data_IF_863354048653
#
_entry.id   IF_863354048653
#
_cell.length_a   1.000
_cell.length_b   1.000
_cell.length_c   1.000
_cell.angle_alpha   90.00
_cell.angle_beta   90.00
_cell.angle_gamma   90.00
#
_symmetry.space_group_name_H-M   'P 1'
#
loop_
_entity.id
_entity.type
_entity.pdbx_description
1 polymer ?
#
# COMPACT_ATOMS: atom_id res chain seq x y z
N UNK A 1 12.70 -6.50 -5.12
CA UNK A 1 12.63 -5.70 -4.11
C UNK A 1 10.88 -4.63 -4.16
N UNK A 2 10.32 -5.21 -3.26
CA UNK A 2 9.05 -5.04 -3.31
C UNK A 2 8.85 -3.17 -3.10
N UNK A 3 7.98 -2.61 -4.35
CA UNK A 3 7.76 -1.62 -4.38
C UNK A 3 6.84 -0.93 -4.78
N UNK A 4 5.61 -0.04 -4.43
CA UNK A 4 4.51 0.16 -4.60
C UNK A 4 4.84 1.52 -5.33
N UNK A 5 4.39 2.07 -6.55
CA UNK A 5 4.30 3.52 -6.86
C UNK A 5 5.23 4.25 -6.58
N UNK A 6 6.99 3.76 -6.55
CA UNK A 6 7.93 4.34 -5.95
C UNK A 6 8.36 3.93 -4.27
N UNK A 7 6.79 3.76 -3.53
CA UNK A 7 6.84 4.13 -2.45
C UNK A 7 7.76 2.25 -1.33
N UNK A 8 8.28 2.77 -0.50
CA UNK A 8 9.13 1.44 0.30
C UNK A 8 9.48 1.48 1.63
N UNK A 9 9.33 0.39 2.10
CA UNK A 9 9.79 0.32 3.91
C UNK A 9 10.82 -0.32 3.46
N UNK A 10 11.86 0.49 4.47
CA UNK A 10 13.41 -0.39 5.01
C UNK A 10 13.68 -0.18 6.25
N UNK A 11 14.28 -1.26 6.59
CA UNK A 11 14.12 -1.00 8.31
C UNK A 11 13.34 -1.47 9.19
N UNK A 12 12.59 -2.41 8.80
CA UNK A 12 11.20 -2.46 9.71
C UNK A 12 11.54 -3.43 10.47
N UNK A 13 11.22 -3.28 11.84
CA UNK A 13 10.90 -3.64 13.25
C UNK A 13 9.64 -3.70 13.45
N UNK A 14 9.05 -5.27 13.62
CA UNK A 14 8.22 -5.70 14.15
C UNK A 14 7.82 -5.81 15.83
N UNK A 15 6.99 -5.91 16.36
CA UNK A 15 6.73 -5.94 17.82
C UNK A 15 5.75 -6.31 18.24
N UNK A 16 5.20 -6.59 19.24
CA UNK A 16 3.71 -7.49 19.69
C UNK A 16 3.33 -5.89 20.76
N UNK A 17 2.20 -4.54 20.67
CA UNK A 17 1.77 -3.99 21.51
C UNK A 17 0.88 -4.25 22.55
N UNK A 18 0.10 -3.52 22.96
CA UNK A 18 -1.08 -4.06 23.92
C UNK A 18 -2.46 -4.41 22.93
N UNK A 19 -1.84 -3.01 21.84
CA UNK A 19 -3.98 -3.42 20.48
C UNK A 19 -3.08 -4.67 19.45
N UNK A 20 -1.83 -5.47 19.39
CA UNK A 20 -1.57 -6.19 18.50
C UNK A 20 -0.20 -6.34 18.06
N UNK A 21 0.12 -5.86 16.54
CA UNK A 21 1.06 -6.17 16.11
C UNK A 21 1.63 -4.07 15.89
N UNK A 22 2.20 -3.72 16.19
CA UNK A 22 2.87 -2.79 15.74
C UNK A 22 4.34 -2.55 14.72
N UNK A 23 4.82 -1.54 14.32
CA UNK A 23 6.00 -1.67 13.80
C UNK A 23 6.84 -0.41 13.46
N UNK A 24 7.87 -0.24 13.44
CA UNK A 24 8.49 1.09 12.95
C UNK A 24 9.37 0.68 11.88
N UNK A 25 9.83 1.60 10.71
CA UNK A 25 10.24 1.49 9.58
C UNK A 25 10.78 2.89 9.11
N UNK A 26 11.79 2.91 8.49
CA UNK A 26 12.54 3.94 7.29
C UNK A 26 11.38 3.96 6.22
N UNK A 27 10.84 5.16 5.53
CA UNK A 27 9.75 5.65 4.74
C UNK A 27 11.30 6.00 3.41
N UNK A 28 10.95 5.58 2.11
CA UNK A 28 11.72 5.85 0.85
C UNK A 28 10.56 5.89 -0.28
N UNK A 29 11.03 6.79 -0.90
CA UNK A 29 10.11 7.33 -2.00
C UNK A 29 11.39 7.35 -3.60
N UNK A 30 11.12 6.79 -4.39
CA UNK A 30 12.06 6.72 -5.62
C UNK A 30 13.03 6.78 -4.86
N UNK A 31 13.67 5.60 -4.08
CA UNK A 31 14.70 4.94 -3.40
C UNK A 31 15.33 5.98 -2.82
N UNK A 32 14.88 7.18 -2.56
CA UNK A 32 15.30 8.24 -1.67
C UNK A 32 14.60 8.22 0.06
N UNK A 33 15.04 8.28 1.03
CA UNK A 33 14.74 8.13 2.21
C UNK A 33 13.62 9.59 2.57
N UNK A 34 12.43 9.38 3.26
CA UNK A 34 12.02 10.54 3.11
C UNK A 34 11.29 10.84 4.68
N UNK A 35 11.67 9.91 5.19
CA UNK A 35 10.97 9.70 7.09
C UNK A 35 10.97 8.37 7.42
N UNK A 36 10.26 8.61 8.24
CA UNK A 36 9.79 7.45 9.20
C UNK A 36 8.22 6.80 9.42
N UNK A 37 7.95 6.09 10.10
CA UNK A 37 6.69 5.28 9.98
C UNK A 37 6.73 4.61 11.18
N UNK A 38 5.65 4.80 12.48
CA UNK A 38 5.73 4.21 13.72
C UNK A 38 4.32 4.01 13.66
N UNK A 39 3.78 2.62 14.27
CA UNK A 39 2.52 2.17 14.71
C UNK A 39 2.92 1.54 15.74
N UNK A 40 2.47 1.61 17.02
CA UNK A 40 2.91 1.70 18.07
C UNK A 40 2.09 0.21 18.67
N UNK A 41 0.64 -0.09 18.10
CA UNK A 41 -0.34 -0.94 18.92
C UNK A 41 -0.81 -0.69 19.76
N UNK A 42 -1.03 0.21 20.45
CA UNK A 42 -1.64 0.55 21.60
C UNK A 42 -2.86 1.43 21.44
N UNK A 43 -3.57 1.40 20.48
CA UNK A 43 -4.47 2.03 20.10
C UNK A 43 -4.11 3.55 19.71
N UNK A 44 -3.54 3.91 19.94
CA UNK A 44 -2.91 5.53 19.44
C UNK A 44 -2.94 5.63 17.92
N UNK A 45 -2.76 6.83 17.33
CA UNK A 45 -2.80 7.34 15.80
C UNK A 45 -1.50 6.73 15.78
N UNK A 46 -0.93 6.65 14.28
CA UNK A 46 0.44 6.01 13.83
C UNK A 46 1.14 7.62 13.46
N UNK A 47 2.52 7.30 13.70
CA UNK A 47 3.51 8.46 13.72
C UNK A 47 4.09 8.54 12.44
N UNK A 48 4.08 9.77 11.88
CA UNK A 48 4.86 10.02 10.29
C UNK A 48 5.40 11.21 10.42
N UNK A 49 7.16 10.61 10.58
CA UNK A 49 7.83 12.46 10.55
C UNK A 49 8.52 11.93 9.50
N UNK A 50 8.40 13.44 8.62
CA UNK A 50 9.17 13.69 7.19
C UNK A 50 10.57 14.00 7.46
N UNK A 51 10.67 13.98 6.91
CA UNK A 51 12.33 14.95 6.96
C UNK A 51 12.67 15.78 6.33
N UNK A 52 11.99 16.84 5.75
CA UNK A 52 11.51 17.95 5.32
C UNK A 52 10.09 18.16 4.71
N UNK A 53 9.64 19.32 4.44
CA UNK A 53 8.11 19.63 3.99
C UNK A 53 8.16 18.90 2.34
N UNK A 54 9.32 19.00 1.63
CA UNK A 54 9.62 18.80 0.41
C UNK A 54 9.14 17.62 0.22
N UNK A 55 9.50 16.73 1.33
CA UNK A 55 9.37 14.83 1.35
C UNK A 55 7.98 14.56 1.59
N UNK A 56 7.29 15.55 2.38
CA UNK A 56 6.23 15.41 2.65
C UNK A 56 4.85 15.23 1.80
N UNK A 57 5.05 16.84 0.81
CA UNK A 57 4.49 17.49 -0.28
C UNK A 57 4.40 16.07 -1.47
N UNK A 58 5.57 15.62 -1.35
CA UNK A 58 6.04 14.23 -2.43
C UNK A 58 5.02 13.13 -2.14
N UNK A 59 5.12 12.23 -0.83
CA UNK A 59 3.98 11.58 -0.30
C UNK A 59 3.14 12.09 0.01
N UNK A 60 2.34 12.91 0.18
CA UNK A 60 0.80 13.19 0.11
C UNK A 60 0.39 13.44 -1.84
N UNK A 61 0.92 13.92 -2.22
CA UNK A 61 1.13 13.15 -3.55
C UNK A 61 0.70 12.59 -4.06
N UNK A 62 1.54 11.58 -3.66
CA UNK A 62 1.52 9.77 -3.73
C UNK A 62 -0.27 9.26 -3.32
N UNK A 63 0.02 9.46 -1.84
CA UNK A 63 -1.28 8.88 -0.94
C UNK A 63 -2.58 9.58 -1.71
N UNK A 64 -2.72 10.51 -2.61
CA UNK A 64 -3.57 11.27 -2.83
C UNK A 64 -4.05 10.45 -4.64
N UNK A 65 -2.77 10.23 -5.28
CA UNK A 65 -2.99 9.22 -6.03
C UNK A 65 -3.57 7.78 -6.32
N UNK A 66 -2.78 7.31 -5.09
CA UNK A 66 -3.17 5.98 -4.67
C UNK A 66 -4.43 5.84 -4.28
N UNK A 67 -4.93 6.85 -3.64
CA UNK A 67 -6.67 6.95 -2.91
C UNK A 67 -7.76 6.61 -3.99
N UNK A 68 -7.24 7.26 -5.30
CA UNK A 68 -8.17 7.25 -6.53
C UNK A 68 -8.16 5.82 -7.51
N UNK A 69 -7.10 5.19 -7.28
CA UNK A 69 -6.99 4.03 -7.71
C UNK A 69 -7.31 2.65 -6.74
N UNK A 70 -7.90 2.91 -5.37
CA UNK A 70 -8.10 2.42 -4.11
C UNK A 70 -8.55 2.74 -3.44
N UNK A 71 -10.32 3.40 -4.35
CA UNK A 71 -11.06 4.04 -3.04
C UNK A 71 -11.81 2.94 -1.82
N UNK A 72 -11.90 3.81 -0.34
CA UNK A 72 -12.46 2.79 0.30
C UNK A 72 -13.90 3.18 0.38
N UNK A 73 -14.67 2.29 0.11
CA UNK A 73 -15.83 1.96 -0.82
C UNK A 73 -16.94 2.67 0.49
N UNK A 74 -16.90 2.36 1.53
CA UNK A 74 -17.70 2.83 3.34
C UNK A 74 -17.48 4.22 2.89
N UNK A 75 -15.81 4.85 2.89
CA UNK A 75 -15.87 6.24 3.21
C UNK A 75 -16.71 6.97 1.65
N UNK A 76 -16.69 6.71 0.44
CA UNK A 76 -17.23 6.81 -0.99
C UNK A 76 -18.79 6.80 -0.39
N UNK A 77 -19.59 6.00 -0.18
CA UNK A 77 -20.86 5.63 -0.06
C UNK A 77 -20.83 6.86 1.14
N UNK A 78 -20.22 7.39 2.55
CA UNK A 78 -20.99 8.29 3.35
C UNK A 78 -20.60 9.96 2.98
N UNK A 79 -19.64 9.54 1.92
CA UNK A 79 -19.61 11.09 1.15
C UNK A 79 -20.92 11.50 0.30
N UNK A 80 -21.20 10.47 -0.64
CA UNK A 80 -22.37 10.41 -1.64
C UNK A 80 -23.78 10.70 -0.51
N UNK A 81 -23.77 9.71 0.53
CA UNK A 81 -24.57 10.38 1.22
C UNK A 81 -25.16 11.54 2.01
N UNK A 82 -23.80 12.31 1.93
CA UNK A 82 -23.74 13.53 3.39
C UNK A 82 -22.35 14.19 2.37
N UNK A 83 -23.12 14.86 0.99
CA UNK A 83 -22.21 15.93 0.21
C UNK A 83 -21.80 16.88 1.14
N UNK A 84 -22.80 17.56 2.13
CA UNK A 84 -22.32 18.69 3.07
C UNK A 84 -21.10 18.30 3.65
N UNK A 85 -20.65 16.85 4.14
CA UNK A 85 -19.58 16.58 5.17
C UNK A 85 -18.48 16.49 4.17
N UNK A 86 -18.76 15.87 2.66
CA UNK A 86 -17.50 15.91 1.86
C UNK A 86 -17.29 17.02 1.57
N UNK A 87 -18.12 18.20 1.06
CA UNK A 87 -17.80 20.02 1.05
C UNK A 87 -16.75 19.99 2.25
N UNK A 88 -17.13 20.41 3.18
CA UNK A 88 -16.39 20.78 4.36
C UNK A 88 -15.26 19.72 4.62
N UNK A 89 -15.19 18.56 4.31
CA UNK A 89 -13.63 18.09 4.12
C UNK A 89 -12.74 18.55 3.10
N UNK A 90 -13.13 18.22 2.19
CA UNK A 90 -12.81 19.16 1.10
C UNK A 90 -11.90 20.42 1.39
N UNK A 91 -12.84 21.28 1.76
CA UNK A 91 -12.34 22.75 2.34
C UNK A 91 -10.97 22.49 3.15
N UNK A 92 -11.40 21.50 3.94
CA UNK A 92 -10.29 21.79 5.17
C UNK A 92 -8.51 20.91 4.64
N UNK A 93 -8.80 20.05 3.80
CA UNK A 93 -8.00 18.93 3.40
C UNK A 93 -7.07 20.35 2.29
N UNK A 94 -7.60 21.39 1.35
CA UNK A 94 -7.52 22.58 0.32
C UNK A 94 -6.46 23.17 1.70
N UNK A 95 -6.85 23.46 2.90
CA UNK A 95 -6.45 24.52 3.56
C UNK A 95 -5.16 23.80 4.00
N UNK A 96 -4.89 22.58 4.68
CA UNK A 96 -3.61 21.78 4.95
C UNK A 96 -2.95 21.18 3.70
N UNK A 97 -2.89 20.61 2.13
CA UNK A 97 -2.79 21.05 1.31
C UNK A 97 -2.99 21.78 0.35
N UNK A 98 -2.61 23.15 0.14
CA UNK A 98 -2.81 23.86 -1.26
C UNK A 98 -1.63 23.68 -2.27
N UNK A 99 -1.07 22.83 -1.93
CA UNK A 99 -0.22 22.06 -3.54
C UNK A 99 -0.65 21.12 -4.31
N UNK A 100 -1.90 20.41 -3.48
CA UNK A 100 -2.68 19.65 -4.11
C UNK A 100 -3.77 20.18 -5.55
N UNK A 101 -3.60 19.51 -6.50
CA UNK A 101 -4.17 20.26 -7.58
C UNK A 101 -6.17 20.51 -6.98
N UNK A 102 -6.80 21.23 -7.27
CA UNK A 102 -8.30 20.87 -6.80
C UNK A 102 -8.91 19.81 -7.81
N UNK A 103 -8.48 19.46 -9.12
CA UNK A 103 -8.85 17.96 -9.80
C UNK A 103 -8.42 16.66 -9.41
N UNK A 104 -7.67 16.69 -8.32
CA UNK A 104 -6.84 15.77 -7.40
C UNK A 104 -7.99 15.48 -6.45
N UNK A 105 -8.64 16.54 -6.00
CA UNK A 105 -9.36 16.68 -4.90
C UNK A 105 -10.88 15.84 -5.11
N UNK A 106 -10.84 14.35 -5.46
CA UNK A 106 -12.05 13.74 -5.38
C UNK A 106 -13.02 12.73 -4.38
N UNK A 107 -14.39 12.27 -3.91
CA UNK A 107 -14.41 11.56 -3.51
C UNK A 107 -13.75 10.28 -3.12
N UNK A 108 -12.81 9.73 -4.34
CA UNK A 108 -12.23 8.31 -4.43
C UNK A 108 -10.85 8.54 -3.43
N UNK A 109 -10.44 9.91 -4.09
CA UNK A 109 -9.40 10.28 -3.30
C UNK A 109 -8.94 10.77 -1.86
N UNK A 110 -10.37 11.55 -1.01
CA UNK A 110 -10.54 12.07 0.10
C UNK A 110 -10.77 10.62 0.61
N UNK A 111 -11.32 9.33 0.45
CA UNK A 111 -11.88 8.45 0.90
C UNK A 111 -10.77 7.26 1.48
N UNK A 112 -9.50 7.40 1.28
CA UNK A 112 -8.55 6.84 1.31
C UNK A 112 -6.93 7.62 1.70
N UNK A 113 -7.29 8.95 2.35
CA UNK A 113 -5.59 9.92 2.07
C UNK A 113 -4.95 9.64 3.01
N UNK A 114 -4.90 8.70 3.59
CA UNK A 114 -4.00 7.87 4.66
C UNK A 114 -2.74 7.55 3.81
N UNK A 115 -1.59 7.50 4.71
CA UNK A 115 -0.60 6.86 4.46
C UNK A 115 -0.66 5.67 4.69
N UNK A 116 -1.37 4.98 5.92
CA UNK A 116 -1.86 3.59 6.58
C UNK A 116 -2.10 2.46 4.81
N UNK A 117 -3.00 2.97 4.50
CA UNK A 117 -3.63 2.26 3.92
C UNK A 117 -2.31 1.74 2.53
N UNK A 118 -1.31 2.90 2.23
CA UNK A 118 -0.04 2.26 1.27
C UNK A 118 0.68 1.48 2.02
N UNK A 119 1.17 1.84 3.38
CA UNK A 119 1.97 0.71 4.35
C UNK A 119 1.49 -0.55 4.54
N UNK A 120 -0.20 -0.62 4.50
CA UNK A 120 -0.69 -1.80 4.51
C UNK A 120 -0.42 -2.38 3.21
N UNK A 121 -1.02 -2.22 2.04
CA UNK A 121 -0.65 -2.56 1.03
C UNK A 121 1.03 -2.81 0.62
N UNK A 122 1.97 -2.32 1.15
CA UNK A 122 3.49 -2.77 0.55
C UNK A 122 3.85 -3.83 1.38
N UNK A 123 3.54 -3.92 2.61
CA UNK A 123 3.60 -4.75 3.76
C UNK A 123 2.98 -5.80 2.95
N UNK A 124 1.88 -6.40 2.86
CA UNK A 124 1.22 -7.39 1.81
C UNK A 124 2.23 -7.95 0.58
N UNK A 125 2.50 -6.77 -0.21
CA UNK A 125 2.98 -7.05 -1.37
C UNK A 125 5.16 -7.80 -1.18
N UNK A 126 5.28 -7.02 0.43
CA UNK A 126 6.96 -7.69 0.27
C UNK A 126 6.80 -8.62 0.82
N UNK A 127 5.66 -9.50 1.54
CA UNK A 127 5.21 -10.54 2.23
C UNK A 127 4.85 -11.37 1.10
N UNK A 128 4.64 -11.26 0.39
CA UNK A 128 4.21 -12.15 -1.20
C UNK A 128 5.66 -12.17 -2.01
N UNK A 129 6.47 -10.89 -2.20
CA UNK A 129 7.72 -11.21 -2.59
C UNK A 129 8.48 -12.26 -1.80
N UNK A 130 8.15 -11.59 -0.52
CA UNK A 130 9.25 -13.24 0.47
C UNK A 130 8.36 -14.12 0.24
N UNK A 131 7.55 -14.69 0.32
CA UNK A 131 6.87 -15.88 -0.21
C UNK A 131 6.87 -16.67 -1.29
N UNK A 132 7.09 -15.78 -2.24
CA UNK A 132 7.71 -16.12 -3.61
C UNK A 132 9.01 -16.62 -3.88
N UNK A 133 10.21 -15.88 -3.45
CA UNK A 133 11.74 -16.36 -3.07
C UNK A 133 11.72 -17.52 -2.12
N UNK A 134 11.06 -17.89 -0.79
CA UNK A 134 11.19 -19.08 -0.80
C UNK A 134 10.30 -20.58 -1.74
N UNK A 135 9.51 -20.08 -2.09
CA UNK A 135 8.74 -21.34 -3.22
C UNK A 135 9.75 -21.33 -4.61
N UNK A 136 10.44 -20.44 -4.95
CA UNK A 136 11.66 -20.72 -6.19
C UNK A 136 12.68 -20.91 -5.60
N UNK A 137 13.35 -21.16 -4.19
CA UNK A 137 14.39 -22.07 -3.41
C UNK A 137 14.01 -23.37 -3.39
N UNK A 138 12.34 -23.74 -2.99
CA UNK A 138 12.22 -24.95 -3.60
C UNK A 138 11.58 -25.54 -4.71
N UNK A 139 11.79 -25.04 -5.44
CA UNK A 139 11.96 -25.02 -7.21
C UNK A 139 10.46 -25.13 -7.74
N UNK A 140 9.53 -23.95 -7.14
CA UNK A 140 8.50 -23.60 -8.07
C UNK A 140 9.01 -22.37 -8.46
N UNK A 141 8.23 -22.50 -9.79
CA UNK A 141 8.55 -21.12 -10.63
C UNK A 141 7.35 -19.82 -10.21
N UNK A 142 5.79 -19.84 -10.17
CA UNK A 142 5.30 -19.06 -9.34
C UNK A 142 4.43 -19.28 -8.62
N UNK A 143 3.81 -18.58 -7.75
CA UNK A 143 2.96 -18.85 -6.96
C UNK A 143 1.67 -17.83 -6.86
N UNK A 144 0.47 -18.26 -6.54
CA UNK A 144 -1.15 -17.58 -6.95
C UNK A 144 -1.56 -17.50 -4.58
N UNK A 145 -1.89 -15.93 -5.00
CA UNK A 145 -1.91 -15.72 -3.44
C UNK A 145 -3.89 -15.54 -3.70
N UNK A 146 -4.68 -15.84 -2.45
CA UNK A 146 -6.10 -16.18 -2.01
C UNK A 146 -6.08 -15.36 -0.72
N UNK A 147 -6.55 -14.56 -0.16
CA UNK A 147 -6.39 -14.30 1.47
C UNK A 147 -4.97 -14.75 1.93
N UNK A 148 -5.12 -15.59 2.71
CA UNK A 148 -4.04 -16.71 3.27
C UNK A 148 -3.39 -17.73 2.93
N UNK A 149 -4.03 -18.42 1.89
CA UNK A 149 -3.98 -19.69 1.21
C UNK A 149 -2.79 -19.21 0.15
N UNK A 150 -1.29 -20.28 -0.11
CA UNK A 150 -0.59 -19.66 -1.23
C UNK A 150 -0.72 -21.41 -1.94
N UNK A 151 -1.32 -20.96 -3.04
CA UNK A 151 -1.09 -21.83 -4.36
C UNK A 151 0.57 -21.84 -4.66
N UNK A 152 1.03 -23.20 -5.25
CA UNK A 152 2.71 -22.63 -5.78
C UNK A 152 2.68 -24.11 -6.82
N UNK A 153 3.15 -23.49 -8.37
CA UNK A 153 2.59 -23.88 -9.36
C UNK A 153 4.85 -24.55 -9.88
N UNK A 154 4.55 -25.95 -10.22
CA UNK A 154 6.25 -26.49 -10.28
C UNK A 154 6.80 -25.73 -11.71
N UNK A 155 8.21 -26.13 -11.70
CA UNK A 155 8.70 -25.18 -13.11
C UNK A 155 8.47 -26.27 -14.65
N UNK A 156 7.82 -27.41 -14.38
CA UNK A 156 7.12 -27.89 -15.09
C UNK A 156 5.89 -27.77 -15.91
N UNK A 157 5.27 -26.46 -15.83
CA UNK A 157 3.84 -26.15 -15.82
C UNK A 157 4.13 -24.44 -16.68
N UNK A 158 3.32 -24.80 -17.82
CA UNK A 158 3.06 -23.30 -18.82
C UNK A 158 2.60 -22.04 -18.04
N UNK A 159 2.75 -21.12 -19.11
CA UNK A 159 2.20 -20.04 -18.34
C UNK A 159 0.42 -20.23 -18.43
N UNK A 160 -0.06 -20.88 -19.51
CA UNK A 160 -1.30 -21.20 -19.69
C UNK A 160 -1.77 -21.84 -19.23
N UNK A 161 -1.45 -23.31 -18.27
CA UNK A 161 -1.74 -23.89 -17.61
C UNK A 161 -2.13 -23.48 -15.88
N UNK A 162 -0.78 -22.25 -15.45
CA UNK A 162 -0.95 -21.92 -14.81
C UNK A 162 -2.32 -20.50 -14.67
N UNK A 163 -2.59 -19.99 -15.76
CA UNK A 163 -3.40 -19.08 -15.99
C UNK A 163 -5.01 -20.01 -15.63
N UNK A 164 -5.18 -21.35 -16.49
CA UNK A 164 -6.55 -21.72 -16.60
C UNK A 164 -6.49 -22.22 -15.33
N UNK A 165 -6.00 -23.02 -14.27
CA UNK A 165 -6.15 -22.98 -12.94
C UNK A 165 -6.19 -21.78 -11.71
N UNK A 166 -5.50 -20.60 -12.37
CA UNK A 166 -5.77 -19.47 -11.24
C UNK A 166 -6.56 -18.69 -11.37
N UNK A 167 -7.45 -18.91 -12.70
CA UNK A 167 -8.50 -17.84 -13.25
C UNK A 167 -8.08 -16.47 -12.93
N UNK A 168 -8.93 -16.00 -12.05
CA UNK A 168 -8.86 -14.61 -11.44
C UNK A 168 -7.86 -14.43 -10.34
N UNK A 169 -7.17 -15.29 -9.66
CA UNK A 169 -5.83 -15.03 -8.91
C UNK A 169 -4.45 -14.03 -9.31
N UNK A 170 -4.25 -13.37 -8.18
CA UNK A 170 -2.76 -12.57 -8.47
C UNK A 170 -2.02 -13.68 -9.07
N UNK A 171 -0.94 -13.56 -10.09
CA UNK A 171 0.05 -14.75 -10.06
C UNK A 171 1.21 -13.89 -9.97
N UNK A 172 2.26 -14.48 -9.13
CA UNK A 172 3.66 -14.04 -8.52
C UNK A 172 4.82 -14.69 -9.64
N UNK A 173 5.16 -14.74 -10.92
CA UNK A 173 6.16 -15.51 -11.45
C UNK A 173 7.74 -14.78 -11.86
N UNK A 174 7.78 -13.79 -11.49
CA UNK A 174 8.85 -12.53 -11.35
C UNK A 174 9.09 -12.14 -10.41
N UNK A 175 10.01 -11.60 -10.27
CA UNK A 175 10.58 -10.35 -8.80
C UNK A 175 10.00 -8.93 -9.34
N UNK A 176 9.71 -8.82 -11.06
CA UNK A 176 9.39 -7.46 -11.46
C UNK A 176 7.43 -7.19 -11.01
N UNK A 177 7.16 -8.95 -10.95
CA UNK A 177 5.67 -8.44 -9.99
C UNK A 177 5.89 -7.84 -9.16
N UNK A 178 6.80 -7.56 -8.16
CA UNK A 178 6.41 -6.73 -6.66
C UNK A 178 7.11 -5.30 -7.32
N UNK A 179 7.14 -4.81 -8.26
CA UNK A 179 7.05 -3.51 -8.68
C UNK A 179 6.08 -2.55 -9.09
N UNK A 180 5.06 -2.27 -8.62
CA UNK A 180 3.86 -1.59 -8.47
C UNK A 180 3.84 -0.28 -9.41
N UNK A 181 3.93 -0.14 -10.51
CA UNK A 181 4.34 1.59 -11.01
C UNK A 181 2.91 2.47 -10.40
#
# INVERSE_FOLDING_TARGET
MASLKGFSLKNIKEFVGEDGYGLTASMYLHGKRIGSYADHADGSPEIVSYISDAAEKEMMKLIVSYAKDHPNSYIVDMYLADPKRYEEDCERFKKDYPYIPDEDITIESMSSNSIVYIVEDFLKLRESERLYKQYVKKGYRAISLKGHQVTAYPNNWSDEKIKEETKDEKIFSSLDDFIIA
#
